data_IF_590273446291
#
_entry.id   IF_590273446291
#
_cell.length_a   1.000
_cell.length_b   1.000
_cell.length_c   1.000
_cell.angle_alpha   90.00
_cell.angle_beta   90.00
_cell.angle_gamma   90.00
#
_symmetry.space_group_name_H-M   'P 1'
#
loop_
_entity.id
_entity.type
_entity.pdbx_description
1 polymer ?
#
# COMPACT_ATOMS: atom_id res chain seq x y z
N UNK A 1 19.64 12.67 13.00
CA UNK A 1 19.03 12.03 13.66
C UNK A 1 18.06 13.10 13.25
N UNK A 2 17.11 12.88 12.37
CA UNK A 2 15.67 14.23 12.44
C UNK A 2 14.51 13.41 12.56
N UNK A 3 13.92 13.06 13.83
CA UNK A 3 12.38 12.57 13.93
C UNK A 3 11.49 13.42 13.31
N UNK A 4 10.50 13.32 12.10
CA UNK A 4 9.37 13.78 11.31
C UNK A 4 8.90 14.63 12.31
N UNK A 5 8.91 15.80 12.62
CA UNK A 5 7.92 16.17 13.67
C UNK A 5 6.50 16.61 13.06
N UNK A 6 5.99 16.03 12.86
CA UNK A 6 3.97 15.68 12.63
C UNK A 6 3.97 16.63 13.92
N UNK A 7 2.78 17.00 14.17
CA UNK A 7 2.41 17.27 15.14
C UNK A 7 1.55 16.27 15.88
N UNK A 8 1.81 15.28 16.76
CA UNK A 8 0.90 14.42 17.72
C UNK A 8 -0.77 14.46 17.35
N UNK A 9 -1.69 13.59 16.39
CA UNK A 9 -2.55 13.69 16.74
C UNK A 9 -3.46 13.56 18.18
N UNK A 10 -4.02 14.25 18.74
CA UNK A 10 -4.93 14.17 19.96
C UNK A 10 -5.66 13.67 20.11
N UNK A 11 -6.64 13.53 17.98
CA UNK A 11 -7.48 12.25 18.25
C UNK A 11 -7.05 10.94 18.00
N UNK A 12 -6.14 11.02 17.14
CA UNK A 12 -4.99 9.72 17.27
C UNK A 12 -4.56 8.86 18.75
N UNK A 13 -4.48 9.76 19.64
CA UNK A 13 -4.16 9.30 20.97
C UNK A 13 -5.21 8.79 21.78
N UNK A 14 -6.37 9.29 22.00
CA UNK A 14 -7.07 8.91 22.82
C UNK A 14 -7.79 7.72 22.33
N UNK A 15 -7.75 7.50 20.70
CA UNK A 15 -8.01 6.49 19.89
C UNK A 15 -6.97 5.28 20.64
N UNK A 16 -6.00 5.66 20.45
CA UNK A 16 -5.13 4.55 21.08
C UNK A 16 -4.80 4.27 22.62
N UNK A 17 -5.19 5.41 23.29
CA UNK A 17 -5.26 5.14 24.90
C UNK A 17 -6.73 4.50 25.09
N UNK A 18 -7.60 3.89 24.48
CA UNK A 18 -8.82 3.59 24.64
C UNK A 18 -8.44 1.85 24.61
N UNK A 19 -7.63 1.65 23.73
CA UNK A 19 -7.10 -0.17 23.37
C UNK A 19 -6.53 -0.81 24.37
N UNK A 20 -6.78 -1.94 24.90
CA UNK A 20 -5.81 -2.88 25.67
C UNK A 20 -4.59 -3.27 25.31
N UNK A 21 -3.56 -3.20 26.09
CA UNK A 21 -2.07 -3.03 25.44
C UNK A 21 -1.88 -3.94 24.76
N UNK A 22 -1.31 -4.03 23.84
CA UNK A 22 -0.59 -4.84 22.87
C UNK A 22 -1.76 -5.21 22.07
N UNK A 23 -2.74 -4.94 21.59
CA UNK A 23 -4.42 -5.34 20.98
C UNK A 23 -4.08 -4.57 19.06
N UNK A 24 -3.01 -3.26 19.36
CA UNK A 24 -3.18 -2.43 17.94
C UNK A 24 -1.94 -3.00 17.01
N UNK A 25 -2.67 -3.05 16.19
CA UNK A 25 -1.37 -3.10 15.04
C UNK A 25 -1.39 -2.21 14.48
N UNK A 26 -0.07 -1.44 14.50
CA UNK A 26 0.84 -0.12 13.94
C UNK A 26 0.80 -0.96 12.29
N UNK A 27 0.03 -0.08 11.46
CA UNK A 27 0.81 -0.41 10.39
C UNK A 27 0.80 1.09 9.41
N UNK A 28 2.25 0.98 9.17
CA UNK A 28 2.94 2.26 8.55
C UNK A 28 3.55 1.89 7.13
N UNK A 29 3.08 2.18 5.90
CA UNK A 29 4.07 1.90 4.81
C UNK A 29 5.16 3.38 5.12
N UNK A 30 6.55 2.86 5.42
CA UNK A 30 7.66 3.38 5.19
C UNK A 30 7.77 4.71 4.76
N UNK A 31 8.88 4.89 4.64
CA UNK A 31 9.77 5.92 3.79
C UNK A 31 9.63 4.97 1.95
N UNK A 32 9.65 5.74 1.16
CA UNK A 32 9.82 5.60 -0.49
C UNK A 32 10.83 4.27 -0.22
N UNK A 33 11.76 5.05 -0.18
CA UNK A 33 12.99 4.27 0.04
C UNK A 33 13.16 3.01 0.75
N UNK A 34 12.15 2.85 1.81
CA UNK A 34 12.42 1.43 2.53
C UNK A 34 11.02 0.44 2.08
N UNK A 35 10.07 0.83 1.50
CA UNK A 35 9.37 0.07 0.06
C UNK A 35 10.40 -0.30 -0.79
N UNK A 36 11.50 0.41 -1.55
CA UNK A 36 12.03 0.49 -2.40
C UNK A 36 13.19 -0.77 -2.33
N UNK A 37 13.39 -0.64 -1.43
CA UNK A 37 14.09 -1.66 -0.79
C UNK A 37 13.88 -3.34 -0.63
N UNK A 38 12.69 -3.16 0.44
CA UNK A 38 11.86 -4.54 0.10
C UNK A 38 11.69 -4.73 -1.15
N UNK A 39 11.24 -4.14 -2.33
CA UNK A 39 10.45 -5.03 -3.52
C UNK A 39 12.18 -5.47 -4.40
N UNK A 40 12.97 -4.54 -3.73
CA UNK A 40 14.20 -4.77 -4.67
C UNK A 40 14.57 -6.29 -4.24
N UNK A 41 14.88 -6.53 -2.49
CA UNK A 41 15.11 -7.77 -2.14
C UNK A 41 14.08 -9.32 -2.35
N UNK A 42 13.00 -8.77 -2.44
CA UNK A 42 11.92 -9.96 -3.08
C UNK A 42 12.58 -10.65 -3.82
N UNK A 43 13.30 -9.64 -5.18
CA UNK A 43 13.84 -10.44 -6.24
C UNK A 43 12.46 -11.11 -7.18
N UNK A 44 10.97 -10.25 -6.94
CA UNK A 44 9.80 -10.67 -7.69
C UNK A 44 10.00 -9.98 -8.60
N UNK A 45 9.16 -10.44 -9.83
CA UNK A 45 8.29 -9.14 -10.73
C UNK A 45 7.57 -8.34 -9.80
N UNK A 46 7.25 -7.20 -10.21
CA UNK A 46 6.26 -6.21 -9.48
C UNK A 46 6.12 -4.97 -10.60
N UNK A 47 4.69 -4.53 -9.85
CA UNK A 47 4.18 -3.49 -10.47
C UNK A 47 4.03 -2.41 -9.29
N UNK A 48 4.97 -1.34 -9.31
CA UNK A 48 4.79 -0.14 -8.90
C UNK A 48 4.02 1.37 -8.89
N UNK A 49 3.14 1.13 -8.34
CA UNK A 49 1.70 2.23 -9.32
C UNK A 49 2.53 3.63 -8.30
N UNK A 50 2.88 4.84 -8.49
CA UNK A 50 3.27 6.08 -7.76
C UNK A 50 2.39 6.87 -8.05
N UNK A 51 1.36 7.44 -7.10
CA UNK A 51 0.56 8.52 -7.46
C UNK A 51 1.43 10.12 -7.21
N UNK A 52 0.97 10.96 -8.79
CA UNK A 52 1.68 12.30 -8.66
C UNK A 52 1.24 13.29 -7.42
N UNK A 53 0.04 12.87 -6.78
CA UNK A 53 -0.92 13.72 -5.82
C UNK A 53 0.45 13.17 -4.39
N UNK A 54 0.90 11.99 -4.59
CA UNK A 54 1.56 11.72 -2.81
C UNK A 54 2.70 11.80 -3.03
N UNK A 55 3.20 12.09 -4.64
CA UNK A 55 4.86 12.62 -5.31
C UNK A 55 4.95 14.26 -5.02
N UNK A 56 4.18 14.95 -5.12
CA UNK A 56 4.23 16.04 -5.31
C UNK A 56 5.10 16.70 -4.18
N UNK A 57 6.32 17.28 -4.52
CA UNK A 57 7.46 18.27 -4.17
C UNK A 57 7.96 17.25 -4.03
N UNK A 58 8.49 16.21 -3.84
CA UNK A 58 9.21 14.85 -3.75
C UNK A 58 10.41 14.94 -5.03
N UNK A 59 11.45 14.99 -5.10
CA UNK A 59 11.96 15.17 -6.34
C UNK A 59 12.38 13.39 -7.11
N UNK A 60 12.62 12.83 -7.97
CA UNK A 60 12.38 11.51 -8.50
C UNK A 60 13.64 10.94 -7.78
N UNK A 61 14.68 11.90 -7.30
CA UNK A 61 16.24 11.42 -6.94
C UNK A 61 15.51 11.20 -5.36
N UNK A 62 15.24 11.78 -4.74
CA UNK A 62 14.35 11.39 -3.06
C UNK A 62 13.23 10.39 -3.11
N UNK A 63 12.49 10.01 -4.36
CA UNK A 63 11.87 8.74 -4.00
C UNK A 63 12.29 7.58 -4.38
N UNK A 64 12.98 7.51 -5.03
CA UNK A 64 13.83 6.13 -4.83
C UNK A 64 15.46 5.88 -4.31
N UNK A 65 16.24 5.32 -3.91
CA UNK A 65 17.56 4.95 -3.55
C UNK A 65 18.29 4.65 -4.88
N UNK A 66 19.16 5.24 -4.83
CA UNK A 66 20.41 5.95 -5.58
C UNK A 66 20.64 4.55 -6.53
N UNK A 67 20.59 4.32 -7.72
CA UNK A 67 20.26 3.29 -8.48
C UNK A 67 19.83 1.97 -8.71
N UNK A 68 18.24 2.53 -7.81
CA UNK A 68 17.11 1.40 -7.70
C UNK A 68 16.86 1.40 -8.83
N UNK A 69 16.62 1.56 -10.00
CA UNK A 69 15.80 1.04 -11.31
C UNK A 69 16.52 0.45 -12.09
N UNK A 70 18.00 0.65 -11.56
CA UNK A 70 18.95 -0.08 -12.33
C UNK A 70 18.92 -1.64 -11.95
N UNK A 71 19.18 -1.78 -10.50
CA UNK A 71 19.01 -3.07 -10.06
C UNK A 71 18.09 -4.01 -9.45
N UNK A 72 16.65 -3.23 -10.24
CA UNK A 72 15.60 -3.86 -10.46
C UNK A 72 15.36 -4.46 -11.90
N UNK A 73 16.01 -3.50 -12.72
CA UNK A 73 16.33 -4.07 -14.05
C UNK A 73 14.18 -4.41 -14.62
N UNK A 74 14.33 -5.04 -16.13
CA UNK A 74 12.84 -5.44 -16.02
C UNK A 74 12.37 -6.18 -15.16
N UNK A 75 12.33 -6.22 -14.02
CA UNK A 75 11.60 -7.03 -13.07
C UNK A 75 10.64 -5.91 -12.12
N UNK A 76 10.90 -4.69 -12.28
CA UNK A 76 10.20 -3.40 -11.85
C UNK A 76 9.73 -3.00 -12.90
N UNK A 77 8.26 -2.33 -12.70
CA UNK A 77 7.23 -1.36 -13.58
C UNK A 77 7.10 -0.32 -13.08
N UNK A 78 7.52 0.91 -13.21
CA UNK A 78 6.99 1.97 -12.04
C UNK A 78 5.58 2.83 -13.14
N UNK A 79 4.68 3.42 -12.59
CA UNK A 79 3.61 3.66 -13.51
C UNK A 79 3.17 4.85 -13.01
N UNK A 80 2.97 6.18 -13.46
CA UNK A 80 3.01 7.51 -12.48
C UNK A 80 1.73 7.78 -13.03
N UNK A 81 0.59 6.87 -13.00
CA UNK A 81 -0.75 7.22 -13.01
C UNK A 81 -1.30 5.55 -12.72
N UNK A 82 -3.01 6.16 -12.24
CA UNK A 82 -3.40 4.64 -11.83
C UNK A 82 -3.61 3.75 -13.32
N UNK A 83 -3.05 1.97 -12.85
CA UNK A 83 -2.72 1.40 -13.73
C UNK A 83 -4.51 0.37 -13.52
N UNK A 84 -5.03 0.00 -14.98
CA UNK A 84 -6.26 -0.93 -14.29
C UNK A 84 -5.65 -2.00 -13.62
N UNK A 85 -6.00 -1.81 -12.03
CA UNK A 85 -6.62 -3.10 -11.23
C UNK A 85 -7.63 -3.83 -12.21
N UNK A 86 -6.79 -4.98 -12.68
CA UNK A 86 -7.63 -6.11 -13.69
C UNK A 86 -8.40 -6.77 -12.57
N UNK A 87 -9.87 -6.66 -12.96
CA UNK A 87 -11.42 -7.03 -12.43
C UNK A 87 -11.39 -8.65 -12.91
N UNK A 88 -10.14 -9.35 -13.24
CA UNK A 88 -10.17 -10.69 -13.37
C UNK A 88 -9.37 -11.68 -12.38
N UNK A 89 -9.78 -12.11 -11.67
CA UNK A 89 -9.77 -13.65 -11.18
C UNK A 89 -10.75 -14.11 -10.73
N UNK A 90 -12.05 -13.78 -11.58
CA UNK A 90 -12.84 -14.92 -11.60
C UNK A 90 -12.55 -16.18 -11.84
N UNK A 91 -12.57 -17.54 -11.32
CA UNK A 91 -11.66 -18.46 -11.75
C UNK A 91 -13.28 -18.98 -12.36
N UNK A 92 -12.88 -19.63 -13.47
CA UNK A 92 -14.16 -20.15 -14.47
C UNK A 92 -14.78 -21.64 -14.00
N UNK A 93 -14.71 -21.74 -12.68
CA UNK A 93 -15.73 -22.76 -11.98
C UNK A 93 -16.36 -21.54 -10.84
N UNK A 94 -17.09 -21.60 -11.38
CA UNK A 94 -18.73 -20.58 -10.76
C UNK A 94 -18.60 -21.53 -9.10
N UNK A 95 -19.29 -20.72 -7.90
CA UNK A 95 -20.13 -20.61 -6.79
C UNK A 95 -20.70 -19.02 -6.51
N UNK A 96 -21.81 -19.33 -6.96
CA UNK A 96 -23.14 -18.21 -7.06
C UNK A 96 -22.98 -17.91 -5.29
N UNK A 97 -22.84 -16.73 -5.09
CA UNK A 97 -22.89 -16.48 -3.00
C UNK A 97 -24.23 -17.08 -3.03
N UNK A 98 -24.57 -17.38 -1.78
CA UNK A 98 -26.08 -17.44 -0.94
C UNK A 98 -26.72 -16.44 -1.27
N UNK A 99 -27.97 -16.37 -1.69
CA UNK A 99 -28.96 -15.66 -1.45
C UNK A 99 -29.42 -16.08 0.23
N UNK A 100 -29.54 -15.29 1.11
CA UNK A 100 -30.57 -15.41 2.30
C UNK A 100 -31.81 -15.87 1.78
N UNK A 101 -32.78 -16.01 2.00
CA UNK A 101 -34.63 -16.31 1.53
C UNK A 101 -34.70 -15.11 2.69
N UNK A 102 -35.18 -13.65 1.95
CA UNK A 102 -36.18 -12.64 3.03
C UNK A 102 -37.23 -13.46 3.10
N UNK A 103 -38.05 -13.46 4.57
CA UNK A 103 -38.60 -13.58 5.02
C UNK A 103 -39.72 -13.13 4.66
N UNK A 104 -41.45 -13.62 4.25
CA UNK A 104 -42.41 -13.00 3.82
C UNK A 104 -42.60 -12.62 2.68
N UNK A 105 -43.04 -13.04 1.84
CA UNK A 105 -44.72 -12.69 1.06
C UNK A 105 -45.53 -14.04 1.05
N UNK A 106 -46.82 -14.35 1.86
CA UNK A 106 -47.67 -15.10 1.03
C UNK A 106 -48.35 -14.86 -0.02
#
# INVERSE_FOLDING_TARGET
MAGSFWPEDEICQKWLDQQPPGSVIYVAFGSFTELALGLELSNRPFLWVVRPDITKGIESDELYPKGFKERVGSRGKMVGNWAPQRDQYISPQGYSSYQYPVAGDQ
#
